data_IF_298730799498
#
_entry.id   IF_298730799498
#
_cell.length_a   1.000
_cell.length_b   1.000
_cell.length_c   1.000
_cell.angle_alpha   90.00
_cell.angle_beta   90.00
_cell.angle_gamma   90.00
#
_symmetry.space_group_name_H-M   'P 1'
#
loop_
_entity.id
_entity.type
_entity.pdbx_description
1 polymer ?
#
# COMPACT_ATOMS: atom_id res chain seq x y z
N UNK A 1 -71.33 -24.03 -2.33
CA UNK A 1 -70.22 -25.18 -2.39
C UNK A 1 -68.96 -24.95 -1.77
N UNK A 2 -68.82 -25.49 -0.28
CA UNK A 2 -67.75 -25.19 0.59
C UNK A 2 -67.35 -26.69 -0.01
N UNK A 3 -65.19 -26.04 -0.15
CA UNK A 3 -64.10 -27.34 -0.15
C UNK A 3 -63.98 -27.33 1.03
N UNK A 4 -63.42 -28.96 1.26
CA UNK A 4 -63.23 -29.73 2.96
C UNK A 4 -62.34 -29.07 3.22
N UNK A 5 -62.63 -30.05 4.60
CA UNK A 5 -61.55 -29.73 5.93
C UNK A 5 -60.43 -30.69 5.89
N UNK A 6 -59.21 -30.70 5.67
CA UNK A 6 -58.11 -31.65 5.51
C UNK A 6 -57.46 -31.73 7.04
N UNK A 7 -57.50 -32.47 7.67
CA UNK A 7 -56.97 -32.50 8.57
C UNK A 7 -55.42 -33.40 8.67
N UNK A 8 -54.21 -31.95 9.59
CA UNK A 8 -52.87 -33.05 9.81
C UNK A 8 -52.19 -32.83 11.09
N UNK A 9 -52.46 -33.99 11.70
CA UNK A 9 -51.62 -33.71 13.18
C UNK A 9 -50.23 -33.70 13.47
N UNK A 10 -49.49 -32.67 13.90
CA UNK A 10 -48.37 -32.94 14.48
C UNK A 10 -47.96 -31.28 14.78
N UNK A 11 -48.50 -31.46 16.34
CA UNK A 11 -47.81 -30.14 17.75
C UNK A 11 -45.98 -30.92 17.44
N UNK A 12 -45.45 -29.91 16.61
CA UNK A 12 -43.90 -30.75 16.69
C UNK A 12 -43.68 -29.16 17.32
N UNK A 13 -43.45 -29.70 19.07
CA UNK A 13 -42.75 -28.60 19.54
C UNK A 13 -41.22 -28.89 19.43
N UNK A 14 -41.04 -27.57 18.43
CA UNK A 14 -39.72 -26.82 18.13
C UNK A 14 -38.73 -26.64 19.59
N UNK A 15 -37.58 -27.39 19.84
CA UNK A 15 -36.91 -26.81 21.25
C UNK A 15 -36.48 -25.52 20.53
N UNK A 16 -36.13 -24.68 21.99
CA UNK A 16 -35.71 -23.14 21.36
C UNK A 16 -34.42 -23.74 20.53
N UNK A 17 -34.32 -22.25 19.66
CA UNK A 17 -33.32 -22.13 18.95
C UNK A 17 -32.05 -22.11 20.25
N UNK A 18 -30.56 -22.68 19.81
CA UNK A 18 -29.23 -22.48 20.61
C UNK A 18 -29.13 -21.56 20.51
N UNK A 19 -28.78 -20.74 22.09
CA UNK A 19 -28.13 -19.16 22.10
C UNK A 19 -27.84 -18.84 21.17
N UNK A 20 -27.68 -17.30 20.05
CA UNK A 20 -27.20 -17.39 18.75
C UNK A 20 -25.80 -17.05 19.73
N UNK A 21 -25.30 -18.06 18.59
CA UNK A 21 -23.58 -17.93 18.82
C UNK A 21 -23.15 -16.02 18.33
N UNK A 22 -22.97 -15.73 19.87
CA UNK A 22 -22.55 -14.17 19.54
C UNK A 22 -21.66 -13.99 17.77
N UNK A 23 -21.00 -12.93 17.29
CA UNK A 23 -20.14 -12.75 15.95
C UNK A 23 -19.26 -13.51 16.81
N UNK A 24 -18.40 -14.44 16.51
CA UNK A 24 -17.00 -14.44 17.33
C UNK A 24 -15.90 -13.02 16.42
N UNK A 25 -16.15 -12.23 17.42
CA UNK A 25 -15.59 -11.29 17.15
C UNK A 25 -14.09 -11.59 16.60
N UNK A 26 -14.07 -11.07 15.29
CA UNK A 26 -12.69 -11.63 14.91
C UNK A 26 -11.68 -10.31 15.67
N UNK A 27 -11.29 -11.16 15.98
CA UNK A 27 -10.28 -10.20 16.85
C UNK A 27 -9.41 -9.13 15.88
N UNK A 28 -9.86 -7.99 15.45
CA UNK A 28 -9.68 -7.37 14.44
C UNK A 28 -8.26 -7.09 14.30
N UNK A 29 -7.51 -7.64 12.72
CA UNK A 29 -6.38 -8.00 12.99
C UNK A 29 -5.45 -6.82 13.28
N UNK A 30 -4.83 -7.39 14.16
CA UNK A 30 -4.44 -5.54 15.00
C UNK A 30 -3.14 -5.38 14.43
N UNK A 31 -3.13 -3.76 14.10
CA UNK A 31 -2.04 -2.97 12.77
C UNK A 31 -0.81 -3.79 13.51
N UNK A 32 -0.11 -4.47 12.62
CA UNK A 32 1.14 -5.00 12.59
C UNK A 32 1.98 -3.58 12.11
N UNK A 33 3.24 -3.86 12.23
CA UNK A 33 4.08 -2.74 11.93
C UNK A 33 5.40 -2.90 11.44
N UNK A 34 4.88 -3.39 10.24
CA UNK A 34 5.71 -4.17 9.31
C UNK A 34 7.47 -3.35 9.26
N UNK A 35 7.78 -2.23 9.32
CA UNK A 35 8.68 -1.99 9.47
C UNK A 35 9.92 -2.17 10.90
N UNK A 36 9.36 -2.60 12.15
CA UNK A 36 10.06 -3.02 13.06
C UNK A 36 9.56 -4.73 13.65
N UNK A 37 10.72 -5.46 13.62
CA UNK A 37 11.15 -6.67 13.30
C UNK A 37 9.76 -7.68 14.47
N UNK A 38 9.36 -6.87 15.60
CA UNK A 38 8.73 -7.27 16.39
C UNK A 38 7.04 -6.63 16.02
N UNK A 39 7.14 -6.03 15.48
CA UNK A 39 5.32 -5.90 14.39
C UNK A 39 4.79 -4.28 15.21
N UNK A 40 5.82 -4.38 16.58
CA UNK A 40 4.76 -3.08 17.23
C UNK A 40 5.10 -2.10 16.83
N UNK A 41 4.59 -0.56 17.60
CA UNK A 41 5.51 0.38 17.92
C UNK A 41 6.42 0.26 19.11
N UNK A 42 7.53 1.10 18.82
CA UNK A 42 8.72 0.86 19.95
C UNK A 42 8.66 2.36 20.49
N UNK A 43 9.04 2.47 21.48
CA UNK A 43 8.87 3.58 22.73
C UNK A 43 10.02 3.53 23.43
N UNK A 44 11.03 4.36 23.50
CA UNK A 44 12.08 4.14 24.24
C UNK A 44 12.67 2.99 24.37
N UNK A 45 13.04 2.40 23.24
CA UNK A 45 13.32 0.71 23.19
C UNK A 45 12.68 -0.37 23.45
N UNK A 46 11.22 0.24 23.85
CA UNK A 46 10.61 -0.75 24.67
C UNK A 46 8.93 -1.00 23.50
N UNK A 47 8.35 -2.01 23.37
CA UNK A 47 6.99 -2.00 23.14
C UNK A 47 6.22 -2.97 23.96
N UNK A 48 4.48 -2.57 23.86
CA UNK A 48 3.66 -3.30 24.41
C UNK A 48 3.61 -4.35 23.61
N UNK A 49 3.64 -5.96 23.97
CA UNK A 49 3.14 -7.25 23.62
C UNK A 49 1.46 -7.55 23.56
N UNK A 50 0.64 -7.04 22.70
CA UNK A 50 -0.49 -7.39 22.84
C UNK A 50 -1.00 -8.89 23.36
N UNK A 51 -0.39 -9.84 22.83
CA UNK A 51 -0.90 -10.92 23.18
C UNK A 51 -0.65 -11.53 24.25
N UNK A 52 0.10 -11.19 25.13
CA UNK A 52 0.58 -11.08 26.54
C UNK A 52 0.00 -10.00 27.59
N UNK A 53 0.03 -8.43 27.18
CA UNK A 53 -0.39 -7.57 28.09
C UNK A 53 0.98 -6.92 28.58
N UNK A 54 2.31 -7.94 28.17
CA UNK A 54 3.19 -7.15 29.13
C UNK A 54 4.64 -5.54 27.69
N UNK A 55 5.12 -4.90 28.84
CA UNK A 55 5.94 -4.29 28.06
C UNK A 55 7.75 -5.06 27.48
N UNK A 56 7.78 -5.28 26.35
CA UNK A 56 9.36 -5.72 26.14
C UNK A 56 9.73 -4.95 25.70
N UNK A 57 11.16 -5.40 26.02
CA UNK A 57 12.43 -4.71 25.87
C UNK A 57 12.73 -4.77 23.89
N UNK A 58 12.89 -3.95 23.14
CA UNK A 58 13.25 -3.99 21.99
C UNK A 58 14.71 -4.79 21.92
N UNK A 59 15.18 -5.55 21.16
CA UNK A 59 16.43 -6.27 20.88
C UNK A 59 17.26 -5.27 20.07
N UNK A 60 17.51 -4.00 19.87
CA UNK A 60 18.12 -3.73 19.13
C UNK A 60 19.75 -4.40 18.24
N UNK A 61 19.77 -4.33 17.57
CA UNK A 61 21.19 -5.21 16.50
C UNK A 61 20.79 -5.69 15.38
N UNK A 62 19.42 -6.05 15.41
CA UNK A 62 19.03 -6.99 13.67
C UNK A 62 17.86 -6.12 12.92
N UNK A 63 17.90 -5.25 13.76
CA UNK A 63 16.55 -4.28 12.72
C UNK A 63 17.45 -3.14 11.93
N UNK A 64 17.14 -3.30 10.37
CA UNK A 64 16.92 -1.95 9.80
C UNK A 64 16.18 -1.36 10.53
N UNK A 65 16.35 -0.39 11.82
CA UNK A 65 15.68 0.99 12.03
C UNK A 65 15.12 1.46 10.29
N UNK A 66 14.14 1.20 9.96
CA UNK A 66 13.05 1.84 9.18
C UNK A 66 12.21 2.63 9.74
N UNK A 67 13.01 3.59 10.28
CA UNK A 67 12.09 4.84 10.76
C UNK A 67 10.91 5.51 9.56
N UNK A 68 10.27 5.50 9.76
CA UNK A 68 9.26 5.36 8.11
C UNK A 68 8.86 6.99 8.77
N UNK A 69 8.20 8.14 7.82
CA UNK A 69 8.59 7.96 6.12
C UNK A 69 9.94 8.87 6.01
N UNK A 70 10.95 8.55 5.06
CA UNK A 70 11.37 9.47 4.02
C UNK A 70 10.54 8.23 2.28
N UNK A 71 10.12 7.77 2.84
CA UNK A 71 9.69 6.85 1.17
C UNK A 71 8.86 7.81 0.45
N UNK A 72 9.29 8.15 -0.80
CA UNK A 72 7.79 8.43 -1.17
C UNK A 72 7.43 7.49 -2.33
N UNK A 73 5.93 7.32 -2.40
CA UNK A 73 5.54 6.68 -3.52
C UNK A 73 5.29 7.55 -4.75
N UNK A 74 6.20 7.08 -5.74
CA UNK A 74 6.32 7.68 -6.95
C UNK A 74 5.38 6.97 -8.06
N UNK A 75 4.78 7.75 -9.28
CA UNK A 75 4.12 7.11 -9.88
C UNK A 75 3.92 7.88 -11.70
N UNK A 76 4.56 7.43 -12.23
CA UNK A 76 4.48 7.27 -13.99
C UNK A 76 3.63 7.05 -14.74
N UNK A 77 2.82 7.99 -15.27
CA UNK A 77 1.84 7.30 -16.28
C UNK A 77 2.81 8.07 -17.60
N UNK A 78 2.66 7.22 -18.91
CA UNK A 78 2.50 7.29 -19.96
C UNK A 78 1.40 7.68 -20.76
N UNK A 79 1.01 9.22 -21.19
CA UNK A 79 -0.33 9.14 -21.66
C UNK A 79 -0.35 8.96 -23.71
N UNK A 80 0.81 8.72 -23.84
CA UNK A 80 1.08 8.44 -25.29
C UNK A 80 1.15 7.22 -25.62
N UNK A 81 -0.10 7.22 -26.71
CA UNK A 81 -0.48 5.49 -27.21
C UNK A 81 0.33 5.40 -28.66
N UNK A 82 1.09 5.12 -29.08
CA UNK A 82 1.49 4.92 -30.64
C UNK A 82 1.28 3.99 -30.54
N UNK A 83 0.94 2.81 -30.49
CA UNK A 83 0.21 1.67 -31.17
C UNK A 83 1.86 0.54 -31.02
N UNK A 84 3.06 1.22 -30.73
CA UNK A 84 4.12 0.16 -30.61
C UNK A 84 3.76 -0.48 -29.46
N UNK A 85 4.50 -1.69 -29.67
CA UNK A 85 4.76 -3.18 -28.39
C UNK A 85 6.07 -2.61 -27.54
N UNK A 86 5.77 -2.45 -26.73
CA UNK A 86 7.19 -1.91 -25.47
C UNK A 86 7.64 -0.66 -25.15
N UNK A 87 6.10 -0.32 -25.38
CA UNK A 87 6.36 1.71 -24.76
C UNK A 87 6.02 1.50 -23.58
N UNK A 88 6.54 2.31 -22.92
CA UNK A 88 6.72 2.59 -21.41
C UNK A 88 4.91 2.97 -21.11
N UNK A 89 4.22 2.06 -20.34
CA UNK A 89 2.70 2.79 -19.90
C UNK A 89 2.96 2.97 -18.20
N UNK A 90 3.52 2.21 -17.61
CA UNK A 90 3.29 3.20 -15.82
C UNK A 90 4.37 2.19 -15.36
N UNK A 91 5.28 3.06 -14.27
CA UNK A 91 6.12 2.96 -13.48
C UNK A 91 5.60 3.32 -11.78
N UNK A 92 5.65 2.69 -11.26
CA UNK A 92 5.21 3.14 -10.02
C UNK A 92 5.98 2.46 -8.51
N UNK A 93 6.70 2.83 -7.87
CA UNK A 93 7.39 2.40 -6.90
C UNK A 93 7.43 3.29 -5.37
N UNK A 94 8.03 2.73 -4.52
CA UNK A 94 8.30 3.30 -3.33
C UNK A 94 9.83 3.61 -3.51
N UNK A 95 10.25 5.31 -3.20
CA UNK A 95 11.60 5.06 -2.93
C UNK A 95 11.78 5.79 -1.99
N UNK A 96 12.78 4.90 -0.82
CA UNK A 96 13.22 4.45 0.14
C UNK A 96 14.42 5.76 0.75
N UNK A 97 15.19 6.01 -0.16
CA UNK A 97 16.41 6.40 -0.54
C UNK A 97 16.77 7.90 -0.47
N UNK A 98 15.52 8.80 -0.74
CA UNK A 98 15.66 10.11 -0.52
C UNK A 98 15.69 10.16 0.81
N UNK A 99 15.97 11.56 0.81
CA UNK A 99 16.24 12.30 2.97
C UNK A 99 14.86 13.37 2.41
N UNK A 100 14.05 13.68 1.76
CA UNK A 100 12.81 14.56 1.60
C UNK A 100 12.49 14.18 0.17
N UNK A 101 11.04 15.61 0.39
CA UNK A 101 10.84 15.27 -1.33
C UNK A 101 10.94 16.20 -2.19
N UNK A 102 11.24 17.13 -1.70
CA UNK A 102 12.54 18.33 -2.05
C UNK A 102 13.85 17.62 -2.88
N UNK A 103 14.19 17.15 -2.03
CA UNK A 103 15.42 16.43 -2.76
C UNK A 103 15.30 15.26 -4.01
N UNK A 104 13.62 14.58 -3.79
CA UNK A 104 13.43 13.36 -4.70
C UNK A 104 12.50 14.76 -5.99
N UNK A 105 12.09 15.88 -5.84
CA UNK A 105 11.44 16.87 -6.47
C UNK A 105 12.23 17.24 -7.54
N UNK A 106 13.76 17.64 -6.61
CA UNK A 106 14.54 18.02 -7.69
C UNK A 106 15.51 17.74 -8.61
N UNK A 107 15.72 16.00 -8.36
CA UNK A 107 16.10 15.14 -9.27
C UNK A 107 14.74 14.90 -10.25
N UNK A 108 13.43 14.91 -10.18
CA UNK A 108 12.67 15.17 -11.06
C UNK A 108 12.99 16.56 -12.01
N UNK A 109 12.74 17.47 -11.66
CA UNK A 109 13.62 18.84 -12.28
C UNK A 109 14.47 18.26 -13.65
N UNK A 110 15.39 17.89 -12.72
CA UNK A 110 16.94 17.35 -13.86
C UNK A 110 16.42 16.06 -14.66
N UNK A 111 15.79 15.45 -14.43
CA UNK A 111 15.27 14.05 -15.80
C UNK A 111 14.51 14.74 -16.54
N UNK A 112 13.39 15.81 -15.65
CA UNK A 112 12.56 16.86 -17.16
C UNK A 112 12.91 17.43 -18.08
N UNK A 113 14.06 17.91 -17.60
CA UNK A 113 15.44 18.90 -18.14
C UNK A 113 16.06 18.19 -19.10
N UNK A 114 15.92 17.27 -19.72
CA UNK A 114 16.43 16.32 -20.45
C UNK A 114 15.71 15.96 -21.56
N UNK A 115 14.26 16.45 -21.97
CA UNK A 115 13.92 16.72 -22.85
C UNK A 115 13.45 14.91 -23.47
N UNK A 116 13.77 14.03 -22.56
CA UNK A 116 13.25 12.38 -22.82
C UNK A 116 11.97 12.09 -22.38
N UNK A 117 10.92 13.29 -21.97
CA UNK A 117 9.40 13.13 -21.99
C UNK A 117 8.61 14.74 -21.84
N UNK A 118 7.58 14.38 -22.51
CA UNK A 118 6.76 15.80 -22.57
C UNK A 118 6.09 15.64 -21.44
N UNK A 119 6.09 16.78 -20.28
CA UNK A 119 5.30 17.13 -18.80
C UNK A 119 3.94 17.47 -19.62
N UNK A 120 3.10 16.37 -18.51
CA UNK A 120 1.42 17.07 -18.83
C UNK A 120 1.44 17.34 -17.68
N UNK A 121 1.39 16.63 -16.01
CA UNK A 121 0.88 16.98 -15.52
C UNK A 121 1.95 16.99 -14.46
N UNK A 122 2.01 17.07 -13.33
CA UNK A 122 2.80 16.72 -12.09
C UNK A 122 2.50 17.44 -10.47
N UNK A 123 2.06 16.13 -9.64
CA UNK A 123 1.59 16.67 -8.61
C UNK A 123 2.21 15.53 -7.57
N UNK A 124 2.37 16.67 -6.14
CA UNK A 124 2.94 16.36 -5.34
C UNK A 124 2.71 16.35 -4.04
N UNK A 125 2.35 15.64 -3.10
CA UNK A 125 2.17 15.58 -1.65
C UNK A 125 3.33 15.52 -0.73
N UNK A 126 3.04 15.28 0.72
CA UNK A 126 4.30 14.90 1.12
C UNK A 126 4.87 13.85 1.65
N UNK A 127 4.33 12.51 1.02
CA UNK A 127 3.98 11.18 0.95
C UNK A 127 4.31 10.72 -0.82
N UNK A 128 3.96 11.86 -1.69
CA UNK A 128 3.00 10.84 -2.77
C UNK A 128 3.92 11.70 -3.97
N UNK A 129 4.40 11.61 -5.04
CA UNK A 129 4.38 11.81 -6.33
C UNK A 129 4.12 11.10 -7.68
N UNK A 130 3.39 12.04 -7.93
CA UNK A 130 2.26 11.43 -9.60
C UNK A 130 2.92 12.63 -10.69
N UNK A 131 3.57 11.87 -12.03
CA UNK A 131 3.78 12.12 -12.97
C UNK A 131 3.47 11.86 -13.99
N UNK A 132 2.70 12.37 -15.24
CA UNK A 132 1.88 12.40 -16.49
C UNK A 132 2.58 12.89 -17.36
N UNK A 133 3.45 11.83 -18.49
CA UNK A 133 4.16 12.70 -19.65
C UNK A 133 3.31 11.73 -20.80
N UNK A 134 4.54 12.35 -21.60
CA UNK A 134 4.11 11.45 -22.84
C UNK A 134 5.66 11.19 -23.12
N UNK A 135 6.03 9.67 -23.36
CA UNK A 135 8.07 9.85 -23.77
C UNK A 135 7.09 8.26 -25.24
N UNK A 136 8.24 8.43 -26.28
CA UNK A 136 8.44 7.16 -26.89
C UNK A 136 9.55 6.55 -26.49
N UNK A 137 9.30 6.24 -25.39
CA UNK A 137 10.83 5.60 -24.35
C UNK A 137 9.78 3.87 -23.99
N UNK A 138 10.29 2.75 -24.08
CA UNK A 138 10.28 1.65 -24.02
C UNK A 138 10.23 1.54 -22.42
N UNK A 139 9.65 0.41 -21.87
CA UNK A 139 9.04 -0.01 -20.48
C UNK A 139 10.66 0.44 -19.91
N UNK A 140 11.52 -0.48 -20.42
CA UNK A 140 13.40 -0.93 -19.92
C UNK A 140 13.93 0.56 -19.89
N UNK A 141 13.88 1.64 -21.31
CA UNK A 141 14.74 2.51 -21.51
C UNK A 141 13.93 3.63 -20.52
N UNK A 142 12.85 3.45 -20.25
CA UNK A 142 12.40 4.82 -19.31
C UNK A 142 12.86 4.50 -17.76
N UNK A 143 12.91 3.04 -17.27
CA UNK A 143 12.94 2.64 -16.09
C UNK A 143 14.81 2.96 -16.23
N UNK A 144 15.77 2.86 -16.82
CA UNK A 144 16.91 3.01 -17.12
C UNK A 144 17.40 4.02 -16.76
N UNK A 145 16.78 5.04 -17.70
CA UNK A 145 16.71 6.71 -17.44
C UNK A 145 16.23 7.34 -16.33
N UNK A 146 15.42 6.91 -15.35
CA UNK A 146 14.95 7.13 -14.12
C UNK A 146 15.92 6.63 -13.39
N UNK A 147 16.36 5.10 -13.23
CA UNK A 147 17.64 4.72 -12.51
C UNK A 147 18.58 5.40 -12.70
N UNK A 148 19.31 6.13 -13.09
CA UNK A 148 20.38 6.99 -13.86
C UNK A 148 20.55 8.14 -12.88
N UNK A 149 19.04 8.62 -12.67
CA UNK A 149 18.67 10.10 -12.01
C UNK A 149 18.48 9.45 -10.82
N UNK A 150 18.32 8.35 -9.94
CA UNK A 150 18.20 8.14 -8.77
C UNK A 150 16.81 8.04 -8.25
N UNK A 151 16.03 8.21 -9.29
CA UNK A 151 14.24 8.36 -9.36
C UNK A 151 13.58 6.81 -9.16
N UNK A 152 14.39 5.71 -9.26
CA UNK A 152 14.16 4.39 -9.45
C UNK A 152 14.64 3.51 -8.47
N UNK A 153 15.38 3.99 -7.83
CA UNK A 153 16.94 2.47 -6.55
C UNK A 153 16.19 2.19 -5.41
#
# INVERSE_FOLDING_TARGET
MEPPTNTNPRAQTMPPPPPESEPATSDGGRPTQRWTVDGYPIVDGKYLDHSTGELKTHVAGVDQFRGGPPSVSVYWQNQLATGRGGQFLVVAKVVTHVRDLTEYLTRVGTFLGKGLCKVHSLNATRYEVYVVVSSELSQGGFREALAKDGLLQ
#
